data_IF_121519311549
#
_entry.id   IF_121519311549
#
_cell.length_a   1.000
_cell.length_b   1.000
_cell.length_c   1.000
_cell.angle_alpha   90.00
_cell.angle_beta   90.00
_cell.angle_gamma   90.00
#
_symmetry.space_group_name_H-M   'P 1'
#
loop_
_entity.id
_entity.type
_entity.pdbx_description
1 polymer ?
#
# COMPACT_ATOMS: atom_id res chain seq x y z
N UNK A 1 0.03 -20.39 -43.33
CA UNK A 1 -1.53 -21.19 -42.94
C UNK A 1 -1.93 -22.70 -43.65
N UNK A 2 -1.83 -22.80 -44.70
CA UNK A 2 -1.87 -24.13 -45.83
C UNK A 2 -1.19 -24.82 -45.31
N UNK A 3 0.39 -24.92 -45.06
CA UNK A 3 1.28 -26.04 -44.71
C UNK A 3 1.02 -26.61 -43.22
N UNK A 4 0.63 -26.06 -42.14
CA UNK A 4 0.51 -26.79 -41.27
C UNK A 4 -0.50 -27.51 -41.19
N UNK A 5 -1.48 -27.20 -41.66
CA UNK A 5 -2.52 -28.42 -41.39
C UNK A 5 -2.32 -30.14 -42.60
N UNK A 6 -1.11 -29.47 -43.73
CA UNK A 6 -0.77 -30.85 -44.04
C UNK A 6 -0.07 -31.28 -43.93
N UNK A 7 1.11 -30.41 -42.77
CA UNK A 7 2.08 -31.35 -41.90
C UNK A 7 0.90 -32.08 -41.01
N UNK A 8 0.31 -31.55 -39.91
CA UNK A 8 -0.73 -32.51 -39.11
C UNK A 8 -1.09 -33.68 -39.45
N UNK A 9 -1.45 -33.91 -40.65
CA UNK A 9 -2.57 -34.44 -41.19
C UNK A 9 -1.12 -36.23 -41.41
N UNK A 10 -0.18 -35.71 -42.12
CA UNK A 10 0.84 -36.20 -42.16
C UNK A 10 1.62 -36.72 -41.05
N UNK A 11 1.73 -36.55 -40.05
CA UNK A 11 2.18 -36.68 -38.53
C UNK A 11 0.63 -37.43 -37.79
N UNK A 12 -0.42 -37.29 -38.02
CA UNK A 12 -1.29 -38.14 -37.86
C UNK A 12 -1.08 -39.13 -38.12
N UNK A 13 -1.28 -39.40 -39.47
CA UNK A 13 -0.96 -40.73 -40.16
C UNK A 13 -0.02 -41.68 -39.54
N UNK A 14 0.91 -40.90 -39.54
CA UNK A 14 2.47 -41.69 -39.14
C UNK A 14 2.05 -42.62 -37.48
N UNK A 15 1.62 -41.56 -36.49
CA UNK A 15 1.56 -41.84 -35.42
C UNK A 15 0.42 -42.90 -35.16
N UNK A 16 -0.32 -43.11 -36.63
CA UNK A 16 -1.47 -44.00 -36.40
C UNK A 16 -1.51 -45.34 -37.17
N UNK A 17 -0.25 -45.37 -38.10
CA UNK A 17 -0.04 -46.15 -38.49
C UNK A 17 1.37 -46.67 -37.70
N UNK A 18 2.48 -46.29 -36.45
CA UNK A 18 3.21 -46.92 -35.99
C UNK A 18 2.97 -47.67 -34.61
N UNK A 19 2.60 -49.36 -35.30
CA UNK A 19 2.48 -50.05 -34.27
C UNK A 19 2.96 -50.40 -32.63
N UNK A 20 4.44 -49.53 -32.75
CA UNK A 20 4.62 -49.94 -31.13
C UNK A 20 4.95 -48.31 -30.85
N UNK A 21 4.19 -47.56 -30.81
CA UNK A 21 4.68 -46.24 -29.77
C UNK A 21 4.98 -46.46 -28.95
N UNK A 22 6.13 -45.40 -28.03
CA UNK A 22 6.60 -45.94 -27.11
C UNK A 22 5.15 -45.42 -25.81
N UNK A 23 5.27 -46.30 -24.67
CA UNK A 23 4.24 -46.22 -23.47
C UNK A 23 5.06 -44.61 -22.91
N UNK A 24 3.88 -43.63 -22.52
CA UNK A 24 4.40 -42.54 -21.69
C UNK A 24 4.64 -42.64 -20.22
N UNK A 25 5.57 -42.29 -19.72
CA UNK A 25 5.57 -42.08 -18.31
C UNK A 25 4.66 -41.38 -17.83
N UNK A 26 3.65 -42.27 -16.63
CA UNK A 26 2.67 -41.86 -15.94
C UNK A 26 3.37 -41.39 -14.62
N UNK A 27 3.09 -40.00 -14.96
CA UNK A 27 3.38 -38.46 -13.63
C UNK A 27 2.94 -39.43 -12.04
N UNK A 28 3.68 -39.56 -11.54
CA UNK A 28 2.97 -39.81 -9.76
C UNK A 28 2.57 -38.41 -9.09
N UNK A 29 1.36 -37.83 -8.85
CA UNK A 29 1.40 -37.06 -7.96
C UNK A 29 2.32 -36.92 -6.60
N UNK A 30 2.72 -36.07 -6.17
CA UNK A 30 3.51 -35.61 -5.00
C UNK A 30 2.51 -36.57 -3.63
N UNK A 31 3.78 -37.72 -3.17
CA UNK A 31 3.25 -38.13 -2.04
C UNK A 31 3.54 -37.37 -0.79
N UNK A 32 3.32 -37.78 0.45
CA UNK A 32 3.80 -37.25 1.48
C UNK A 32 5.16 -36.57 1.61
N UNK A 33 5.57 -35.41 1.42
CA UNK A 33 6.61 -34.73 1.72
C UNK A 33 6.58 -34.28 3.24
N UNK A 34 7.29 -35.84 4.39
CA UNK A 34 7.56 -35.13 5.48
C UNK A 34 8.06 -34.26 5.71
N UNK A 35 8.16 -33.26 6.58
CA UNK A 35 9.12 -32.09 6.95
C UNK A 35 8.91 -30.69 6.28
N UNK A 36 8.60 -30.83 5.06
CA UNK A 36 8.65 -30.24 3.34
C UNK A 36 8.01 -29.09 4.02
N UNK A 37 9.08 -27.63 3.68
CA UNK A 37 8.46 -26.40 3.67
C UNK A 37 7.19 -25.87 2.76
N UNK A 38 6.01 -25.25 3.03
CA UNK A 38 5.28 -24.66 2.06
C UNK A 38 5.90 -24.68 0.24
N UNK A 39 6.82 -24.08 0.89
CA UNK A 39 7.09 -23.62 -1.02
C UNK A 39 7.88 -24.61 -1.46
N UNK A 40 8.73 -25.79 -0.86
CA UNK A 40 8.77 -26.66 -1.50
C UNK A 40 8.02 -27.89 -2.03
N UNK A 41 6.63 -28.08 -1.00
CA UNK A 41 5.39 -28.82 -1.67
C UNK A 41 4.87 -28.08 -2.73
N UNK A 42 4.54 -26.82 -2.80
CA UNK A 42 3.97 -25.73 -4.09
C UNK A 42 4.97 -26.29 -5.28
N UNK A 43 6.23 -26.44 -5.27
CA UNK A 43 7.56 -26.78 -6.56
C UNK A 43 6.88 -28.35 -6.86
N UNK A 44 6.88 -29.38 -5.39
CA UNK A 44 6.13 -30.60 -6.15
C UNK A 44 5.06 -30.76 -7.16
N UNK A 45 3.84 -29.48 -6.08
CA UNK A 45 2.87 -29.58 -7.25
C UNK A 45 3.21 -28.85 -8.73
N UNK A 46 3.58 -28.11 -8.42
CA UNK A 46 4.08 -27.87 -9.98
C UNK A 46 4.71 -28.21 -11.01
N UNK A 47 5.64 -29.10 -10.08
CA UNK A 47 6.92 -30.35 -10.89
C UNK A 47 5.90 -31.44 -11.75
N UNK A 48 4.51 -31.47 -10.71
CA UNK A 48 3.97 -32.86 -11.28
C UNK A 48 2.45 -32.17 -12.70
N UNK A 49 2.20 -31.07 -12.58
CA UNK A 49 1.60 -29.91 -13.07
C UNK A 49 2.36 -30.27 -14.82
N UNK A 50 3.66 -29.61 -14.96
CA UNK A 50 4.61 -29.86 -15.89
C UNK A 50 4.95 -31.64 -16.75
N UNK A 51 4.52 -32.13 -15.98
CA UNK A 51 5.17 -33.38 -15.94
C UNK A 51 3.46 -34.05 -17.06
N UNK A 52 2.53 -33.33 -16.65
CA UNK A 52 1.43 -33.41 -17.48
C UNK A 52 1.47 -33.21 -18.65
N UNK A 53 2.00 -32.25 -18.88
CA UNK A 53 2.41 -31.30 -20.19
C UNK A 53 0.98 -30.52 -20.44
N UNK A 54 1.43 -29.20 -21.36
CA UNK A 54 0.60 -28.76 -21.85
C UNK A 54 -0.09 -28.93 -23.31
N UNK A 55 -1.78 -29.35 -23.42
CA UNK A 55 -2.54 -29.59 -24.32
C UNK A 55 -2.27 -28.79 -25.37
N UNK A 56 -1.55 -29.32 -26.66
CA UNK A 56 -1.63 -28.66 -27.81
C UNK A 56 -2.52 -29.34 -28.98
N UNK A 57 -3.09 -30.69 -28.20
CA UNK A 57 -3.89 -31.39 -29.52
C UNK A 57 -5.22 -30.58 -30.16
N UNK A 58 -5.57 -29.64 -29.26
CA UNK A 58 -6.61 -28.69 -29.85
C UNK A 58 -8.33 -30.02 -28.91
N UNK A 59 -7.71 -31.01 -28.57
CA UNK A 59 -8.76 -31.72 -27.87
C UNK A 59 -9.11 -31.56 -26.52
N UNK A 60 -10.57 -31.43 -25.96
CA UNK A 60 -10.89 -31.37 -24.47
C UNK A 60 -10.83 -32.22 -23.91
N UNK A 61 -10.47 -33.07 -23.58
CA UNK A 61 -10.25 -34.48 -22.85
C UNK A 61 -11.19 -34.58 -21.20
N UNK A 62 -11.15 -33.03 -20.79
CA UNK A 62 -12.06 -33.13 -19.20
C UNK A 62 -12.86 -32.08 -19.18
N UNK A 63 -14.27 -32.90 -18.45
CA UNK A 63 -15.07 -31.71 -18.17
C UNK A 63 -14.42 -30.05 -17.71
N UNK A 64 -14.06 -29.18 -18.25
CA UNK A 64 -14.09 -27.65 -17.78
C UNK A 64 -15.06 -26.94 -17.81
N UNK A 65 -16.35 -27.05 -17.43
CA UNK A 65 -17.89 -26.04 -17.13
C UNK A 65 -17.15 -25.59 -15.69
N UNK A 66 -17.13 -24.79 -15.46
CA UNK A 66 -17.00 -23.60 -14.20
C UNK A 66 -18.00 -23.60 -13.82
N UNK A 67 -19.40 -23.99 -13.78
CA UNK A 67 -20.47 -23.45 -12.93
C UNK A 67 -20.62 -24.63 -12.12
N UNK A 68 -19.90 -25.57 -11.95
CA UNK A 68 -20.29 -27.14 -11.09
C UNK A 68 -19.68 -26.87 -9.57
N UNK A 69 -20.33 -27.66 -8.55
CA UNK A 69 -19.86 -27.59 -7.33
C UNK A 69 -18.34 -28.19 -7.10
N UNK A 70 -17.25 -27.95 -5.94
CA UNK A 70 -16.13 -27.64 -5.99
C UNK A 70 -15.75 -29.56 -5.98
N UNK A 71 -16.97 -30.26 -5.02
CA UNK A 71 -17.21 -31.79 -4.86
C UNK A 71 -16.46 -32.80 -6.76
N UNK A 72 -17.39 -31.69 -7.64
CA UNK A 72 -17.56 -32.15 -9.06
C UNK A 72 -16.24 -31.80 -9.81
N UNK A 73 -15.47 -30.81 -9.57
CA UNK A 73 -14.45 -30.13 -9.72
C UNK A 73 -13.35 -30.75 -9.46
N UNK A 74 -13.13 -31.27 -8.25
CA UNK A 74 -12.29 -32.34 -7.60
C UNK A 74 -12.37 -33.94 -8.20
N UNK A 75 -13.68 -33.86 -8.44
CA UNK A 75 -13.41 -35.65 -9.76
C UNK A 75 -12.94 -35.56 -10.97
N UNK A 76 -13.28 -34.22 -11.31
CA UNK A 76 -12.41 -34.13 -12.29
C UNK A 76 -11.04 -33.86 -12.44
N UNK A 77 -10.29 -33.59 -11.22
CA UNK A 77 -8.71 -33.51 -10.90
C UNK A 77 -8.43 -34.47 -10.64
N UNK A 78 -9.25 -35.40 -9.49
CA UNK A 78 -9.04 -37.28 -10.08
C UNK A 78 -8.91 -38.31 -11.13
N UNK A 79 -9.60 -37.60 -12.33
CA UNK A 79 -9.96 -38.54 -13.33
C UNK A 79 -8.51 -37.93 -14.17
N UNK A 80 -7.91 -36.64 -13.94
CA UNK A 80 -6.88 -35.97 -14.95
C UNK A 80 -5.31 -36.64 -13.64
N UNK A 81 -5.75 -36.93 -12.65
CA UNK A 81 -4.73 -37.62 -11.91
C UNK A 81 -4.42 -38.96 -12.43
N UNK A 82 -5.88 -39.97 -12.64
CA UNK A 82 -5.27 -41.25 -13.28
C UNK A 82 -5.47 -41.18 -14.52
N UNK A 83 -5.99 -40.96 -15.51
CA UNK A 83 -6.29 -40.68 -16.81
C UNK A 83 -4.48 -40.22 -17.31
N UNK A 84 -3.78 -39.29 -17.03
CA UNK A 84 -2.65 -38.41 -17.00
C UNK A 84 -2.29 -38.11 -18.26
N UNK A 85 -3.26 -37.56 -19.23
CA UNK A 85 -3.55 -36.88 -20.28
C UNK A 85 -2.82 -35.23 -20.15
N UNK A 86 -2.49 -35.21 -21.61
CA UNK A 86 -2.64 -33.33 -21.51
C UNK A 86 -3.49 -32.36 -20.98
N UNK A 87 -3.10 -31.52 -20.41
CA UNK A 87 -4.02 -30.42 -19.69
C UNK A 87 -3.89 -29.04 -19.98
N UNK A 88 -4.80 -28.20 -19.68
CA UNK A 88 -4.58 -26.67 -20.01
C UNK A 88 -4.58 -25.85 -18.83
N UNK A 89 -4.91 -24.82 -18.78
CA UNK A 89 -4.45 -23.99 -17.80
C UNK A 89 -5.75 -24.24 -17.29
N UNK A 90 -6.98 -24.06 -17.05
CA UNK A 90 -8.34 -24.57 -16.41
C UNK A 90 -8.34 -25.88 -15.03
N UNK A 91 -8.05 -26.94 -16.44
CA UNK A 91 -7.48 -28.25 -15.62
C UNK A 91 -6.34 -28.51 -14.57
N UNK A 92 -5.32 -27.21 -14.98
CA UNK A 92 -3.78 -27.01 -14.06
C UNK A 92 -5.19 -26.75 -12.65
N UNK A 93 -5.50 -25.12 -12.45
CA UNK A 93 -6.08 -24.97 -11.86
C UNK A 93 -6.93 -25.96 -10.69
N UNK A 94 -7.57 -26.84 -11.65
CA UNK A 94 -8.41 -28.27 -10.70
C UNK A 94 -7.60 -29.15 -10.01
N UNK A 95 -6.55 -29.32 -10.67
CA UNK A 95 -5.23 -30.32 -10.04
C UNK A 95 -4.86 -29.34 -8.68
N UNK A 96 -4.47 -28.50 -9.06
CA UNK A 96 -3.61 -27.28 -8.41
C UNK A 96 -4.53 -27.41 -6.76
N UNK A 97 -5.78 -27.12 -7.28
CA UNK A 97 -6.63 -26.51 -6.42
C UNK A 97 -6.67 -28.06 -5.38
N UNK A 98 -7.00 -29.26 -5.58
CA UNK A 98 -7.49 -30.34 -5.43
C UNK A 98 -5.79 -30.69 -4.76
N UNK A 99 -4.46 -31.25 -5.11
CA UNK A 99 -3.40 -31.27 -3.85
C UNK A 99 -3.18 -30.67 -3.18
N UNK A 100 -3.69 -29.01 -3.37
CA UNK A 100 -3.11 -27.45 -2.35
C UNK A 100 -4.63 -28.47 -1.24
N UNK A 101 -5.55 -28.79 -1.74
CA UNK A 101 -6.48 -28.66 -0.45
C UNK A 101 -6.34 -29.75 0.78
N UNK A 102 -5.24 -30.72 0.53
CA UNK A 102 -4.97 -31.96 1.39
C UNK A 102 -5.85 -32.91 1.11
N UNK A 103 -6.94 -33.39 0.25
CA UNK A 103 -7.69 -34.34 -0.23
C UNK A 103 -7.55 -35.67 0.55
N UNK A 104 -8.45 -36.67 1.29
CA UNK A 104 -8.36 -37.75 1.78
C UNK A 104 -7.19 -39.22 1.32
N UNK A 105 -7.66 -38.78 0.02
CA UNK A 105 -7.02 -40.41 -0.83
C UNK A 105 -5.70 -39.88 -1.63
N UNK A 106 -5.24 -38.57 -1.43
CA UNK A 106 -4.17 -38.38 -1.78
C UNK A 106 -3.19 -37.92 -0.54
N UNK A 107 -2.85 -38.39 0.47
CA UNK A 107 -2.43 -37.59 2.00
C UNK A 107 -1.34 -37.03 1.68
N UNK A 108 -0.59 -36.58 0.70
CA UNK A 108 0.90 -36.33 0.14
C UNK A 108 1.17 -34.87 0.89
N UNK A 109 0.15 -33.81 0.46
CA UNK A 109 0.85 -32.46 0.82
C UNK A 109 -0.30 -31.66 1.41
N UNK A 110 -0.86 -32.18 2.82
CA UNK A 110 -1.45 -31.90 3.86
C UNK A 110 -1.02 -30.44 4.19
N UNK A 111 -1.35 -29.07 3.42
CA UNK A 111 -1.06 -27.72 4.04
C UNK A 111 -1.29 -27.54 5.41
N UNK A 112 -2.20 -28.54 6.02
CA UNK A 112 -3.12 -27.51 7.39
C UNK A 112 -3.53 -26.53 7.34
N UNK A 113 -4.04 -25.93 6.14
CA UNK A 113 -4.91 -24.50 6.28
C UNK A 113 -3.81 -23.32 5.80
N UNK A 114 -2.50 -24.06 5.78
CA UNK A 114 -1.12 -22.32 5.66
C UNK A 114 -1.85 -21.97 4.38
N UNK A 115 -2.40 -22.80 3.23
CA UNK A 115 -1.96 -21.73 1.85
C UNK A 115 -3.73 -21.34 1.63
N UNK A 116 -4.08 -20.07 1.40
CA UNK A 116 -5.39 -19.56 0.18
C UNK A 116 -5.16 -19.92 -1.16
N UNK A 117 -6.24 -20.25 -1.50
CA UNK A 117 -6.06 -20.12 -2.51
C UNK A 117 -7.02 -19.81 -3.84
N UNK A 118 -6.85 -19.15 -4.58
CA UNK A 118 -7.79 -18.25 -5.16
C UNK A 118 -7.47 -18.23 -6.58
N UNK A 119 -8.77 -18.30 -7.73
CA UNK A 119 -8.73 -18.25 -9.17
C UNK A 119 -7.99 -16.95 -9.45
N UNK A 120 -7.03 -16.99 -10.42
CA UNK A 120 -6.96 -15.80 -11.58
C UNK A 120 -7.10 -15.85 -12.73
N UNK A 121 -7.54 -15.32 -12.74
CA UNK A 121 -7.95 -15.01 -14.90
C UNK A 121 -8.04 -13.85 -15.39
N UNK A 122 -6.93 -13.75 -16.58
CA UNK A 122 -6.78 -12.77 -17.28
C UNK A 122 -7.64 -13.05 -19.16
N UNK A 123 -8.02 -12.19 -18.95
CA UNK A 123 -8.51 -11.58 -20.47
C UNK A 123 -7.78 -10.63 -20.75
N UNK A 124 -6.66 -11.08 -22.17
CA UNK A 124 -6.48 -10.07 -23.13
C UNK A 124 -6.27 -9.75 -24.40
N UNK A 125 -5.74 -9.12 -25.23
CA UNK A 125 -5.86 -8.87 -26.29
C UNK A 125 -4.34 -8.48 -27.20
N UNK A 126 -4.33 -9.26 -28.08
CA UNK A 126 -3.18 -9.56 -28.65
C UNK A 126 -3.51 -9.86 -30.13
N UNK A 127 -2.86 -9.02 -31.05
CA UNK A 127 -3.32 -9.33 -32.89
C UNK A 127 -4.59 -9.17 -32.97
N UNK A 128 -5.66 -8.08 -32.66
CA UNK A 128 -7.09 -8.71 -32.59
C UNK A 128 -7.55 -9.15 -31.91
N UNK A 129 -7.12 -10.09 -31.52
CA UNK A 129 -7.60 -11.62 -30.81
C UNK A 129 -7.46 -11.12 -29.03
N UNK A 130 -8.84 -12.30 -28.81
CA UNK A 130 -8.69 -11.97 -26.99
C UNK A 130 -8.50 -13.28 -26.57
N UNK A 131 -7.26 -13.40 -26.14
CA UNK A 131 -7.19 -14.67 -25.25
C UNK A 131 -7.72 -14.81 -24.12
N UNK A 132 -8.03 -15.85 -23.37
CA UNK A 132 -8.13 -15.95 -21.89
C UNK A 132 -7.21 -17.28 -21.03
N UNK A 133 -6.77 -16.56 -19.81
CA UNK A 133 -5.85 -17.32 -19.26
C UNK A 133 -6.38 -17.57 -18.03
N UNK A 134 -5.76 -18.57 -17.02
CA UNK A 134 -6.18 -18.75 -15.70
C UNK A 134 -5.06 -19.58 -15.26
N UNK A 135 -4.29 -19.13 -13.54
CA UNK A 135 -4.43 -19.57 -12.74
C UNK A 135 -4.17 -19.61 -11.17
N UNK A 136 -3.62 -20.91 -10.37
CA UNK A 136 -4.43 -20.68 -9.24
C UNK A 136 -3.72 -19.83 -7.84
N UNK A 137 -4.03 -18.39 -8.13
CA UNK A 137 -2.77 -18.15 -7.18
C UNK A 137 -2.57 -18.56 -5.18
N UNK A 138 -1.63 -18.59 -5.10
CA UNK A 138 -1.67 -19.20 -3.89
C UNK A 138 -0.94 -18.23 -2.42
N UNK A 139 -1.13 -17.54 -1.68
CA UNK A 139 -1.24 -17.12 -0.54
C UNK A 139 -0.54 -18.36 0.71
N UNK A 140 0.44 -18.40 1.42
CA UNK A 140 0.86 -18.31 2.64
C UNK A 140 1.53 -17.02 3.41
N UNK A 141 1.05 -17.20 4.94
CA UNK A 141 1.47 -16.21 5.45
C UNK A 141 1.78 -14.75 4.81
N UNK A 142 2.37 -14.05 3.99
CA UNK A 142 2.54 -12.66 3.50
C UNK A 142 2.86 -12.54 2.16
N UNK A 143 3.65 -13.89 1.96
CA UNK A 143 4.18 -14.23 0.51
C UNK A 143 3.26 -14.79 -0.56
N UNK A 144 2.54 -14.25 -2.19
CA UNK A 144 2.27 -14.88 -3.51
C UNK A 144 2.97 -14.92 -4.00
N UNK A 145 2.50 -16.25 -4.40
CA UNK A 145 2.80 -17.56 -5.32
C UNK A 145 1.93 -17.99 -6.36
N UNK A 146 1.89 -18.45 -7.16
CA UNK A 146 0.67 -19.40 -8.37
C UNK A 146 0.98 -20.68 -9.17
N UNK A 147 0.24 -21.33 -8.89
CA UNK A 147 0.75 -22.18 -9.79
C UNK A 147 -0.26 -22.63 -11.17
N UNK A 148 -0.50 -23.32 -11.81
CA UNK A 148 -0.84 -23.15 -13.48
C UNK A 148 0.20 -23.68 -13.79
N UNK A 149 -0.45 -24.28 -15.29
CA UNK A 149 0.08 -25.02 -17.09
C UNK A 149 -0.13 -23.27 -17.82
N UNK A 150 1.13 -23.27 -18.35
CA UNK A 150 0.64 -22.18 -20.05
C UNK A 150 1.63 -22.79 -21.26
N UNK A 151 1.15 -21.82 -21.83
CA UNK A 151 2.20 -22.27 -23.43
C UNK A 151 3.53 -21.37 -22.90
N UNK A 152 3.70 -20.21 -22.41
CA UNK A 152 4.47 -19.50 -21.63
C UNK A 152 5.21 -19.62 -20.37
N UNK A 153 6.32 -20.22 -20.23
CA UNK A 153 6.63 -19.95 -18.68
C UNK A 153 6.81 -19.24 -17.82
N UNK A 154 6.73 -17.85 -18.35
CA UNK A 154 6.47 -16.51 -17.65
C UNK A 154 5.08 -16.44 -17.07
N UNK A 155 3.95 -17.29 -17.60
CA UNK A 155 2.53 -17.27 -17.47
C UNK A 155 2.03 -18.22 -16.63
N UNK A 156 2.91 -19.14 -16.07
CA UNK A 156 2.17 -20.39 -15.04
C UNK A 156 3.18 -20.12 -13.94
N UNK A 157 4.04 -21.22 -13.24
CA UNK A 157 4.26 -20.85 -11.99
C UNK A 157 4.97 -19.16 -11.50
N UNK A 158 4.86 -19.11 -10.69
CA UNK A 158 5.58 -17.92 -9.63
C UNK A 158 5.91 -18.48 -8.04
N UNK A 159 6.97 -18.42 -8.13
CA UNK A 159 7.71 -18.61 -6.85
C UNK A 159 6.66 -18.20 -5.62
N UNK A 160 6.71 -18.57 -4.47
CA UNK A 160 5.52 -18.24 -3.27
C UNK A 160 6.93 -17.06 -2.26
N UNK A 161 7.45 -16.36 -3.13
CA UNK A 161 8.33 -14.81 -2.80
C UNK A 161 7.77 -13.42 -2.91
N UNK A 162 7.00 -13.62 -3.42
CA UNK A 162 6.27 -12.25 -3.66
C UNK A 162 5.52 -12.20 -2.67
N UNK A 163 5.92 -10.66 -2.06
CA UNK A 163 5.16 -9.66 -1.40
C UNK A 163 4.91 -8.38 -1.91
N UNK A 164 3.76 -8.30 -2.49
CA UNK A 164 3.24 -7.33 -3.06
C UNK A 164 3.22 -6.65 -1.66
N UNK A 165 4.21 -5.78 -1.85
CA UNK A 165 4.08 -4.73 -1.29
C UNK A 165 3.71 -3.40 -1.49
N UNK A 166 3.84 -2.69 -2.76
CA UNK A 166 3.36 -1.91 -3.17
C UNK A 166 3.02 -1.35 -4.64
N UNK A 167 1.56 -0.89 -5.06
CA UNK A 167 1.77 -1.23 -6.63
C UNK A 167 1.85 0.49 -7.05
N UNK A 168 1.89 1.07 -8.42
CA UNK A 168 2.18 1.83 -8.84
C UNK A 168 1.22 2.28 -10.24
N UNK A 169 0.68 3.18 -9.82
CA UNK A 169 -0.32 3.56 -11.17
C UNK A 169 0.37 4.33 -11.97
N UNK A 170 0.18 4.25 -13.41
CA UNK A 170 0.30 5.55 -14.18
C UNK A 170 -0.80 6.23 -14.80
N UNK A 171 -1.03 7.19 -15.96
CA UNK A 171 -1.87 7.68 -16.61
C UNK A 171 -2.12 7.31 -17.83
N UNK A 172 -2.88 6.83 -19.16
CA UNK A 172 -3.43 6.37 -19.99
C UNK A 172 -2.33 6.68 -21.17
N UNK A 173 -1.79 6.29 -22.15
CA UNK A 173 -0.67 6.52 -22.99
C UNK A 173 -1.58 7.36 -24.11
N UNK A 174 -0.92 8.27 -24.64
CA UNK A 174 -1.58 8.98 -25.83
C UNK A 174 -1.81 7.96 -26.98
N UNK A 175 -2.87 8.43 -27.63
CA UNK A 175 -3.20 7.90 -28.87
C UNK A 175 -2.72 8.45 -30.21
N UNK A 176 -1.52 9.43 -30.12
CA UNK A 176 -0.83 9.72 -30.92
C UNK A 176 0.52 9.44 -30.64
N UNK A 177 0.91 8.59 -32.19
CA UNK A 177 2.54 7.75 -31.83
C UNK A 177 3.49 8.69 -32.51
N UNK A 178 3.41 9.69 -32.68
CA UNK A 178 4.43 10.78 -32.85
C UNK A 178 4.59 11.77 -31.26
N UNK A 179 3.55 11.28 -30.63
CA UNK A 179 3.57 12.23 -29.44
C UNK A 179 4.99 12.09 -28.50
N UNK A 180 6.00 13.28 -28.03
CA UNK A 180 7.16 13.74 -27.49
C UNK A 180 6.80 14.22 -26.21
N UNK A 181 5.39 14.16 -25.74
CA UNK A 181 4.88 14.16 -24.09
C UNK A 181 5.34 12.61 -23.35
N UNK A 182 5.52 13.15 -21.90
CA UNK A 182 6.15 12.36 -21.05
C UNK A 182 5.19 11.35 -20.58
N UNK A 183 5.55 9.70 -20.62
CA UNK A 183 4.89 9.06 -19.71
C UNK A 183 4.62 9.34 -18.57
N UNK A 184 3.75 9.15 -17.64
CA UNK A 184 3.47 9.30 -16.49
C UNK A 184 3.66 8.34 -15.42
N UNK A 185 4.31 7.33 -15.34
CA UNK A 185 4.64 6.15 -15.06
C UNK A 185 3.79 5.39 -13.40
N UNK A 186 4.13 6.87 -12.49
CA UNK A 186 4.14 6.14 -11.19
C UNK A 186 2.87 7.34 -10.47
N UNK A 187 1.90 7.81 -11.02
CA UNK A 187 0.55 9.00 -10.74
C UNK A 187 0.35 8.56 -9.29
N UNK A 188 -0.32 7.50 -9.08
CA UNK A 188 -0.78 6.59 -7.64
C UNK A 188 -0.24 5.68 -7.15
N UNK A 189 -0.01 5.68 -6.06
CA UNK A 189 1.14 4.90 -5.64
C UNK A 189 0.85 4.33 -3.98
N UNK A 190 0.39 2.93 -4.15
CA UNK A 190 -0.24 2.48 -2.60
C UNK A 190 0.65 1.29 -2.45
N UNK A 191 0.68 1.85 -0.86
CA UNK A 191 1.46 0.48 -0.46
C UNK A 191 0.58 -0.35 -0.05
N UNK A 192 0.71 -1.47 -0.35
CA UNK A 192 -0.75 -2.30 -0.37
C UNK A 192 -0.90 -3.42 0.78
N UNK A 193 0.56 -3.38 1.35
CA UNK A 193 0.82 -4.35 2.53
C UNK A 193 0.08 -3.58 3.78
N UNK A 194 0.32 -2.07 3.91
CA UNK A 194 -0.51 -1.60 4.66
C UNK A 194 -1.31 -1.48 5.14
N UNK A 195 -2.44 -1.86 3.94
CA UNK A 195 -3.67 -1.52 3.63
C UNK A 195 -4.60 -2.65 3.57
N UNK A 196 -6.13 -2.83 3.23
CA UNK A 196 -7.16 -4.33 3.48
C UNK A 196 -7.00 -4.11 1.72
N UNK A 197 -7.23 -5.14 0.81
CA UNK A 197 -7.52 -5.26 -0.51
C UNK A 197 -9.20 -4.51 -0.73
N UNK A 198 -9.77 -4.48 -0.07
CA UNK A 198 -11.17 -3.73 -0.27
C UNK A 198 -10.84 -2.16 -0.29
N UNK A 199 -10.25 -1.66 0.55
CA UNK A 199 -9.43 -0.16 0.42
C UNK A 199 -8.74 0.27 -0.82
N UNK A 200 -8.28 -0.59 -1.12
CA UNK A 200 -7.00 -0.52 -2.66
C UNK A 200 -7.75 -0.76 -3.47
N UNK A 201 -8.93 -1.27 -3.31
CA UNK A 201 -9.60 -1.88 -4.62
C UNK A 201 -10.45 -0.55 -5.30
N UNK A 202 -11.20 0.13 -3.69
CA UNK A 202 -11.87 1.65 -3.89
C UNK A 202 -10.89 2.64 -4.33
N UNK A 203 -9.47 2.61 -4.11
CA UNK A 203 -8.92 3.80 -4.99
C UNK A 203 -8.68 3.68 -6.16
N UNK A 204 -7.80 2.38 -6.68
CA UNK A 204 -7.72 1.75 -7.94
C UNK A 204 -9.32 2.63 -9.36
N UNK A 205 -10.57 2.14 -8.53
CA UNK A 205 -11.70 2.40 -9.30
C UNK A 205 -12.04 3.82 -9.09
N UNK A 206 -11.42 4.44 -8.07
CA UNK A 206 -11.80 5.45 -8.44
C UNK A 206 -10.47 7.01 -8.85
N UNK A 207 -9.62 5.76 -9.58
CA UNK A 207 -8.28 6.28 -9.99
C UNK A 207 -9.00 6.14 -11.57
N UNK A 208 -9.53 5.05 -11.83
CA UNK A 208 -10.08 4.61 -13.10
C UNK A 208 -11.42 5.67 -13.68
N UNK A 209 -11.66 5.98 -12.90
CA UNK A 209 -12.70 7.27 -13.31
C UNK A 209 -12.49 8.63 -13.28
N UNK A 210 -11.57 8.94 -12.35
CA UNK A 210 -10.96 10.43 -12.44
C UNK A 210 -9.67 10.70 -13.10
N UNK A 211 -8.70 9.35 -13.53
CA UNK A 211 -7.77 10.16 -14.82
C UNK A 211 -8.27 11.21 -15.93
N UNK A 212 -9.02 11.33 -16.65
CA UNK A 212 -9.19 12.00 -17.93
C UNK A 212 -8.98 13.34 -17.37
N UNK A 213 -9.76 13.69 -16.04
CA UNK A 213 -9.70 14.93 -15.24
C UNK A 213 -7.87 15.29 -14.85
N UNK A 214 -7.54 14.30 -13.95
CA UNK A 214 -5.84 14.11 -14.02
C UNK A 214 -5.18 14.52 -15.05
N UNK A 215 -5.48 13.90 -15.91
CA UNK A 215 -4.45 14.06 -17.25
C UNK A 215 -4.48 15.92 -17.68
N UNK A 216 -5.41 16.63 -18.13
CA UNK A 216 -6.35 17.71 -18.51
C UNK A 216 -5.94 18.38 -17.76
N UNK A 217 -5.68 18.49 -16.12
CA UNK A 217 -5.11 19.13 -15.54
C UNK A 217 -3.32 19.32 -15.22
N UNK A 218 -2.93 18.15 -15.46
CA UNK A 218 -1.65 18.14 -15.72
C UNK A 218 -0.64 18.38 -16.72
N UNK A 219 -1.57 18.30 -17.88
CA UNK A 219 -1.60 19.06 -19.16
C UNK A 219 -1.60 20.52 -18.89
N UNK A 220 -2.21 21.05 -18.77
CA UNK A 220 -2.64 22.92 -18.25
C UNK A 220 -1.64 23.66 -17.13
N UNK A 221 -1.10 22.60 -16.29
CA UNK A 221 -0.52 23.10 -15.11
C UNK A 221 0.49 22.87 -14.84
N UNK A 222 1.53 21.67 -15.59
CA UNK A 222 2.27 21.17 -15.10
C UNK A 222 2.26 19.87 -14.27
N UNK A 223 1.64 20.05 -12.91
CA UNK A 223 1.30 18.88 -11.89
C UNK A 223 0.07 18.26 -11.70
N UNK A 224 0.21 17.59 -10.70
CA UNK A 224 -1.50 16.71 -10.30
C UNK A 224 -2.24 17.96 -9.29
N UNK A 225 -3.41 17.83 -9.32
CA UNK A 225 -4.26 19.24 -8.64
C UNK A 225 -4.01 19.08 -6.94
N UNK A 226 -4.17 19.42 -6.49
CA UNK A 226 -3.80 19.91 -5.08
C UNK A 226 -4.66 18.63 -4.46
N UNK A 227 -5.98 18.28 -4.54
CA UNK A 227 -7.29 17.49 -3.91
C UNK A 227 -6.91 16.12 -4.39
N UNK A 228 -5.37 15.72 -5.01
CA UNK A 228 -5.58 14.94 -5.48
C UNK A 228 -4.83 13.86 -4.16
N UNK A 229 -4.44 14.40 -3.18
CA UNK A 229 -4.17 13.76 -2.05
C UNK A 229 -5.14 13.20 -1.16
N UNK A 230 -6.15 14.38 -1.14
CA UNK A 230 -7.38 14.25 -0.51
C UNK A 230 -8.76 13.16 -0.86
N UNK A 231 -8.26 13.04 -2.34
CA UNK A 231 -9.14 12.24 -2.96
C UNK A 231 -8.55 10.71 -3.13
N UNK A 232 -6.51 10.33 -3.03
CA UNK A 232 -6.17 9.56 -3.15
C UNK A 232 -5.68 9.38 -1.71
N UNK A 233 -6.63 8.83 -0.60
CA UNK A 233 -6.05 8.51 1.31
C UNK A 233 -5.00 7.40 0.99
N UNK A 234 -4.55 6.59 0.11
CA UNK A 234 -3.79 5.22 0.28
C UNK A 234 -2.67 5.77 -0.58
N UNK A 235 -2.25 7.15 -1.05
CA UNK A 235 -0.90 7.24 -1.91
C UNK A 235 0.14 7.67 -1.00
N UNK A 236 0.70 7.00 -1.25
CA UNK A 236 2.94 7.49 -0.46
C UNK A 236 3.67 7.62 -1.62
N UNK A 237 3.71 9.22 -1.39
CA UNK A 237 4.34 9.20 -2.97
C UNK A 237 6.09 9.23 -2.16
N UNK A 238 6.92 8.97 -3.20
CA UNK A 238 8.39 8.55 -3.18
C UNK A 238 8.77 9.50 -2.28
N UNK A 239 9.70 9.27 -1.55
CA UNK A 239 10.88 10.18 -0.56
C UNK A 239 11.32 11.06 -1.13
N UNK A 240 11.10 12.15 -1.62
CA UNK A 240 12.40 13.25 -2.20
C UNK A 240 14.06 12.90 -1.17
N UNK A 241 14.91 12.38 -1.63
CA UNK A 241 16.25 12.84 -0.92
C UNK A 241 16.52 14.17 -1.41
N UNK A 242 16.78 14.78 -0.82
CA UNK A 242 17.11 16.25 -0.71
C UNK A 242 18.52 15.79 -1.22
N UNK A 243 19.21 16.18 -1.97
CA UNK A 243 20.76 16.71 -2.73
C UNK A 243 20.60 18.12 -3.27
N UNK A 244 21.22 18.98 -3.06
CA UNK A 244 21.54 20.48 -3.60
C UNK A 244 22.02 20.81 -4.98
N UNK A 245 21.37 21.31 -5.85
CA UNK A 245 21.75 22.37 -6.93
C UNK A 245 21.42 21.19 -8.09
N UNK A 246 20.92 21.96 -8.98
CA UNK A 246 20.27 22.47 -10.85
C UNK A 246 21.50 21.97 -11.20
N UNK A 247 20.93 21.04 -12.66
CA UNK A 247 21.01 20.41 -13.63
C UNK A 247 21.41 19.60 -14.20
N UNK A 248 20.47 18.89 -15.30
CA UNK A 248 20.70 17.90 -16.19
C UNK A 248 21.43 16.68 -16.02
N UNK A 249 20.75 15.66 -15.65
CA UNK A 249 20.84 14.35 -16.05
C UNK A 249 19.48 13.71 -16.53
N UNK A 250 19.63 12.97 -17.64
CA UNK A 250 19.64 11.58 -18.36
C UNK A 250 19.61 10.77 -17.64
N UNK A 251 18.38 9.89 -18.58
CA UNK A 251 17.94 8.97 -18.00
C UNK A 251 18.74 7.89 -17.40
N UNK A 252 19.36 7.60 -16.11
CA UNK A 252 20.28 6.23 -15.75
C UNK A 252 19.13 5.49 -15.28
N UNK A 253 18.77 4.08 -16.20
CA UNK A 253 18.34 2.68 -15.50
C UNK A 253 19.23 2.56 -14.47
N UNK A 254 18.49 2.59 -13.12
CA UNK A 254 19.28 1.83 -11.63
C UNK A 254 19.04 0.43 -12.12
N UNK A 255 20.53 0.21 -12.61
CA UNK A 255 20.09 -1.30 -12.40
C UNK A 255 20.21 -2.21 -11.03
N UNK A 256 19.52 -2.95 -11.28
CA UNK A 256 19.38 -3.98 -9.40
C UNK A 256 20.05 -4.21 -9.13
N UNK A 257 20.97 -3.74 -8.06
CA UNK A 257 22.14 -4.63 -7.68
C UNK A 257 21.83 -5.18 -6.62
N UNK A 258 21.77 -6.67 -6.48
CA UNK A 258 21.42 -7.43 -5.37
C UNK A 258 21.85 -6.83 -4.35
N UNK A 259 21.88 -6.92 -2.66
CA UNK A 259 22.68 -6.17 -1.68
C UNK A 259 23.17 -7.86 -1.01
N UNK A 260 24.64 -7.57 -1.08
CA UNK A 260 25.42 -8.56 -0.45
C UNK A 260 25.34 -8.55 0.93
N UNK A 261 25.11 -9.86 1.63
CA UNK A 261 25.37 -9.89 2.73
C UNK A 261 26.22 -10.07 3.36
N UNK A 262 26.79 -8.84 3.91
CA UNK A 262 27.61 -8.69 5.57
C UNK A 262 28.01 -7.25 6.05
N UNK A 263 27.49 -7.19 7.14
CA UNK A 263 27.87 -6.43 8.28
C UNK A 263 27.72 -5.08 7.83
N UNK A 264 27.91 -4.07 9.35
CA UNK A 264 28.36 -4.38 10.55
C UNK A 264 26.95 -3.58 11.70
N UNK A 265 26.89 -4.20 12.95
CA UNK A 265 25.96 -3.10 13.62
C UNK A 265 27.05 -1.79 14.26
N UNK A 266 26.39 -1.20 14.85
CA UNK A 266 26.42 0.51 14.71
C UNK A 266 25.14 0.79 15.25
N UNK A 267 25.67 1.20 16.79
CA UNK A 267 24.65 1.85 17.20
C UNK A 267 24.58 3.48 17.29
N UNK A 268 23.39 4.09 17.62
CA UNK A 268 22.52 4.93 18.50
C UNK A 268 23.36 6.49 17.60
N UNK A 269 22.13 7.34 17.62
CA UNK A 269 21.93 8.65 18.34
C UNK A 269 20.80 9.04 18.43
N UNK A 270 19.99 9.14 19.31
CA UNK A 270 18.68 9.60 19.88
C UNK A 270 18.09 10.94 19.32
N UNK A 271 16.44 10.85 18.97
CA UNK A 271 15.63 11.31 18.24
C UNK A 271 14.48 11.72 19.53
N UNK A 272 14.60 12.41 20.64
CA UNK A 272 13.81 12.36 21.56
C UNK A 272 12.25 12.03 21.12
N UNK A 273 11.34 10.48 21.39
CA UNK A 273 10.32 10.40 21.00
C UNK A 273 9.66 11.28 22.00
N UNK A 274 8.87 12.63 21.36
CA UNK A 274 8.06 13.74 21.86
C UNK A 274 6.99 13.05 21.99
N UNK A 275 5.48 12.84 23.61
CA UNK A 275 4.88 12.30 23.49
C UNK A 275 3.70 13.00 23.09
N UNK A 276 3.83 14.25 22.85
CA UNK A 276 2.92 15.34 22.58
C UNK A 276 3.42 15.89 21.29
N UNK A 277 2.88 15.40 19.90
CA UNK A 277 3.00 16.24 18.43
C UNK A 277 1.70 17.71 18.37
N UNK A 278 2.14 18.64 18.05
CA UNK A 278 1.47 19.58 18.07
C UNK A 278 1.49 20.33 16.68
N UNK A 279 0.54 20.38 15.66
CA UNK A 279 0.03 21.09 14.84
C UNK A 279 -0.62 22.33 14.39
N UNK A 280 -0.39 23.04 13.50
CA UNK A 280 0.31 23.21 12.60
C UNK A 280 1.77 23.56 13.30
N UNK A 281 3.03 23.38 13.05
CA UNK A 281 3.97 23.86 13.40
C UNK A 281 4.61 25.31 13.21
N UNK A 282 3.65 26.35 12.46
CA UNK A 282 3.87 27.72 13.06
C UNK A 282 2.23 28.58 12.65
N UNK A 283 1.87 28.90 13.38
CA UNK A 283 0.55 29.66 12.97
C UNK A 283 0.38 30.98 12.29
N UNK A 284 -0.61 30.88 11.20
CA UNK A 284 -0.52 32.21 10.69
C UNK A 284 -2.07 32.97 10.50
N UNK A 285 -1.68 33.80 11.44
CA UNK A 285 -3.07 34.57 11.50
C UNK A 285 -3.01 35.78 10.24
N UNK A 286 -4.53 35.77 9.70
CA UNK A 286 -4.31 36.23 8.62
C UNK A 286 -5.38 37.69 9.03
N UNK A 287 -5.38 38.83 8.43
CA UNK A 287 -5.87 40.03 9.13
C UNK A 287 -7.04 39.63 8.29
N UNK A 288 -8.38 40.25 9.21
CA UNK A 288 -9.70 40.15 9.17
C UNK A 288 -10.20 41.75 9.55
N UNK A 289 -10.71 42.34 8.46
CA UNK A 289 -10.85 43.57 9.22
C UNK A 289 -12.45 43.84 9.86
N UNK A 290 -12.85 43.65 10.93
CA UNK A 290 -13.55 43.61 12.09
C UNK A 290 -13.28 44.39 13.02
N UNK A 291 -12.92 45.67 13.21
CA UNK A 291 -13.09 46.07 14.63
C UNK A 291 -13.89 47.70 14.65
N UNK A 292 -15.17 47.84 15.63
CA UNK A 292 -15.86 49.00 15.71
C UNK A 292 -15.68 49.62 16.88
N UNK A 293 -14.01 49.35 17.07
CA UNK A 293 -13.50 50.52 17.60
C UNK A 293 -11.79 50.52 17.42
N UNK A 294 -11.32 51.59 17.35
CA UNK A 294 -10.42 52.15 16.26
C UNK A 294 -8.90 52.18 16.55
N UNK A 295 -8.85 50.74 17.94
CA UNK A 295 -7.23 50.89 18.47
C UNK A 295 -6.73 49.49 18.67
N UNK A 296 -7.85 48.51 18.08
CA UNK A 296 -7.28 47.06 17.99
C UNK A 296 -7.39 46.55 16.70
N UNK A 297 -6.34 45.60 16.15
CA UNK A 297 -7.30 45.06 15.15
C UNK A 297 -7.42 43.23 15.63
N UNK A 298 -8.47 42.47 15.00
CA UNK A 298 -8.48 41.30 15.34
C UNK A 298 -8.22 40.37 13.88
N UNK A 299 -7.56 39.78 14.43
CA UNK A 299 -7.08 38.59 13.23
C UNK A 299 -7.94 37.02 13.29
N UNK A 300 -8.01 36.38 12.36
CA UNK A 300 -8.90 35.72 11.92
C UNK A 300 -8.35 34.07 12.87
N UNK A 301 -9.07 33.46 13.20
CA UNK A 301 -8.38 32.13 14.15
C UNK A 301 -7.90 31.50 13.78
N UNK A 302 -6.95 31.09 14.02
CA UNK A 302 -6.10 29.98 13.77
C UNK A 302 -6.11 28.28 14.44
N UNK A 303 -6.31 27.40 13.54
CA UNK A 303 -6.67 26.33 14.79
C UNK A 303 -5.24 25.35 15.58
N UNK A 304 -4.92 24.64 15.99
CA UNK A 304 -3.78 24.11 16.64
C UNK A 304 -4.58 23.28 17.31
N UNK A 305 -3.82 21.94 16.89
CA UNK A 305 -4.24 20.68 17.00
C UNK A 305 -2.80 19.55 18.10
N UNK A 306 -3.21 19.59 19.39
CA UNK A 306 -2.88 18.54 19.76
C UNK A 306 -2.56 17.26 20.17
N UNK A 307 -1.85 16.47 19.43
CA UNK A 307 -1.94 15.03 19.45
C UNK A 307 -1.21 14.60 20.46
N UNK A 308 -1.76 13.68 20.85
CA UNK A 308 -1.57 12.62 22.12
C UNK A 308 -0.78 11.49 21.25
N UNK A 309 0.08 11.03 21.11
CA UNK A 309 0.45 9.89 20.47
C UNK A 309 1.31 8.96 21.55
N UNK A 310 1.02 9.34 22.39
CA UNK A 310 1.37 8.31 23.93
C UNK A 310 0.08 7.18 24.12
N UNK A 311 1.13 6.56 25.12
CA UNK A 311 -0.30 5.46 26.05
C UNK A 311 -0.41 6.10 26.92
N UNK A 312 0.22 7.15 27.25
CA UNK A 312 -0.20 8.22 28.47
C UNK A 312 -1.00 8.86 28.60
N UNK A 313 -1.97 9.17 29.49
CA UNK A 313 -2.89 10.81 29.94
C UNK A 313 -1.36 11.58 29.55
N UNK A 314 -1.94 12.99 28.90
CA UNK A 314 -1.47 14.00 29.13
C UNK A 314 -2.02 15.28 29.62
N UNK A 315 -1.56 15.68 30.57
CA UNK A 315 -1.67 17.43 31.07
C UNK A 315 -1.15 18.54 29.77
N UNK A 316 -1.46 18.96 29.24
CA UNK A 316 -1.13 19.64 28.38
C UNK A 316 -1.41 21.71 29.11
N UNK A 317 -0.69 22.18 28.96
CA UNK A 317 -0.57 23.28 29.38
C UNK A 317 -0.12 24.48 28.25
N UNK A 318 -0.94 25.30 27.62
CA UNK A 318 -0.26 26.31 26.45
C UNK A 318 -0.45 27.65 27.22
N UNK A 319 0.85 28.32 27.03
CA UNK A 319 1.04 29.17 27.51
C UNK A 319 1.27 30.48 26.60
N UNK A 320 0.25 31.64 26.27
CA UNK A 320 0.24 32.60 25.64
C UNK A 320 0.58 34.03 25.60
N UNK A 321 0.53 35.26 25.33
CA UNK A 321 1.07 36.63 25.31
C UNK A 321 -0.29 37.10 25.68
N UNK A 322 -0.20 38.22 26.50
CA UNK A 322 -1.71 38.98 26.33
C UNK A 322 -2.59 39.07 25.16
N UNK A 323 -2.05 38.95 24.00
CA UNK A 323 -2.64 39.49 22.84
C UNK A 323 -2.74 37.96 21.86
N UNK A 324 -3.10 36.79 22.90
CA UNK A 324 -3.45 35.52 21.86
C UNK A 324 -4.33 35.35 22.83
N UNK A 325 -5.88 34.68 22.51
CA UNK A 325 -6.92 33.95 22.95
C UNK A 325 -6.88 32.81 23.13
N UNK A 326 -7.34 31.81 23.18
CA UNK A 326 -7.58 30.39 23.08
C UNK A 326 -9.14 30.58 23.25
N UNK A 327 -9.55 30.20 22.03
CA UNK A 327 -11.33 30.21 22.24
C UNK A 327 -11.74 29.00 22.86
N UNK A 328 -13.11 29.30 23.54
CA UNK A 328 -13.56 27.81 23.85
C UNK A 328 -13.02 27.47 25.49
N UNK A 329 -11.63 28.29 26.01
CA UNK A 329 -10.96 27.61 27.46
C UNK A 329 -11.28 28.88 28.38
N UNK A 330 -11.28 28.44 29.46
CA UNK A 330 -11.31 29.49 30.70
C UNK A 330 -9.44 29.69 31.20
N UNK A 331 -9.13 31.24 31.39
CA UNK A 331 -7.97 31.05 31.87
C UNK A 331 -7.40 30.45 33.39
N UNK A 332 -6.34 30.21 33.35
CA UNK A 332 -5.95 29.74 34.76
C UNK A 332 -5.45 30.65 35.27
N UNK A 333 -5.43 31.33 36.97
CA UNK A 333 -4.21 31.92 37.56
C UNK A 333 -2.60 30.88 37.24
N UNK A 334 -1.94 32.03 37.05
CA UNK A 334 -0.52 31.67 36.50
C UNK A 334 0.30 32.82 37.22
N UNK A 335 1.42 32.00 38.01
CA UNK A 335 2.46 33.28 39.00
C UNK A 335 2.80 34.23 38.25
N UNK A 336 3.06 33.91 36.66
CA UNK A 336 3.81 35.01 35.61
C UNK A 336 2.89 36.09 35.15
N UNK A 337 2.47 37.28 35.74
CA UNK A 337 1.89 38.12 35.20
C UNK A 337 1.62 38.83 33.88
N UNK A 338 2.40 38.41 32.88
CA UNK A 338 2.54 38.52 31.75
C UNK A 338 2.16 37.38 30.80
N UNK A 339 1.73 36.44 31.18
CA UNK A 339 1.02 35.18 30.14
C UNK A 339 -0.11 34.76 30.81
N UNK A 340 -0.74 34.40 29.88
CA UNK A 340 -2.08 33.69 30.23
C UNK A 340 -1.89 31.74 29.51
N UNK A 341 -2.18 31.26 30.80
CA UNK A 341 -2.24 29.61 30.70
C UNK A 341 -3.31 29.03 30.34
N UNK A 342 -3.89 28.03 29.77
CA UNK A 342 -4.95 27.15 29.21
C UNK A 342 -4.54 25.82 29.17
N UNK A 343 -5.66 24.72 30.26
CA UNK A 343 -4.64 23.29 30.05
C UNK A 343 -6.08 22.75 29.57
N UNK A 344 -5.34 21.66 28.93
CA UNK A 344 -5.66 20.80 28.02
C UNK A 344 -5.43 18.81 28.74
N UNK A 345 -7.00 17.78 29.09
CA UNK A 345 -6.32 16.98 29.14
C UNK A 345 -6.67 16.14 27.86
N UNK A 346 -5.16 14.90 27.79
CA UNK A 346 -5.75 14.23 26.50
C UNK A 346 -5.46 12.83 26.82
N UNK A 347 -6.29 12.09 26.09
CA UNK A 347 -6.42 10.77 26.58
C UNK A 347 -5.28 10.07 25.26
N UNK A 348 -4.90 8.84 25.47
CA UNK A 348 -3.93 7.92 24.88
C UNK A 348 -4.30 8.11 23.17
N UNK A 349 -3.45 8.18 22.30
CA UNK A 349 -4.05 8.20 20.97
C UNK A 349 -5.09 9.40 20.39
N UNK A 350 -4.92 10.33 21.24
CA UNK A 350 -6.21 11.49 21.17
C UNK A 350 -5.58 12.33 20.60
N UNK A 351 -6.63 13.10 19.79
CA UNK A 351 -6.34 14.21 19.10
C UNK A 351 -7.19 15.57 19.88
N UNK A 352 -6.59 16.76 20.19
CA UNK A 352 -7.89 17.81 20.75
C UNK A 352 -7.62 19.28 19.95
N UNK A 353 -8.80 19.76 19.31
CA UNK A 353 -8.40 20.51 18.47
C UNK A 353 -8.77 22.18 19.13
N UNK A 354 -8.21 23.43 19.49
CA UNK A 354 -8.65 24.49 19.93
C UNK A 354 -8.46 25.54 18.77
N UNK A 355 -8.98 26.81 18.98
CA UNK A 355 -8.93 27.63 17.84
C UNK A 355 -8.46 28.78 18.61
N UNK A 356 -7.01 29.62 18.18
CA UNK A 356 -6.21 30.19 19.10
C UNK A 356 -6.77 31.62 18.22
N UNK A 357 -7.09 32.61 19.07
CA UNK A 357 -7.52 34.30 17.96
C UNK A 357 -6.05 35.55 19.03
N UNK A 358 -5.48 36.08 17.26
CA UNK A 358 -4.72 36.88 17.87
C UNK A 358 -5.21 38.86 17.69
N UNK A 359 -4.95 39.40 18.69
CA UNK A 359 -5.73 40.95 18.80
C UNK A 359 -4.16 41.48 18.95
N UNK A 360 -3.84 42.68 18.34
CA UNK A 360 -3.39 43.63 18.78
C UNK A 360 -3.61 44.67 18.88
N UNK A 361 -3.00 45.90 19.36
CA UNK A 361 -2.77 47.18 19.00
C UNK A 361 -2.69 47.46 17.61
N UNK A 362 -3.39 48.90 17.36
CA UNK A 362 -2.82 48.95 15.74
C UNK A 362 -1.66 49.33 15.75
N UNK A 363 -0.64 50.27 16.27
CA UNK A 363 0.86 51.06 16.73
C UNK A 363 1.39 49.52 16.31
N UNK A 364 1.45 48.32 17.33
CA UNK A 364 2.21 47.15 17.34
C UNK A 364 2.13 46.25 15.97
N UNK A 365 0.71 46.51 15.26
CA UNK A 365 0.67 45.49 14.27
C UNK A 365 1.11 46.60 12.71
N UNK A 366 1.52 48.09 13.29
CA UNK A 366 1.63 48.39 11.92
C UNK A 366 3.30 48.88 12.03
N UNK A 367 4.21 48.19 13.35
CA UNK A 367 5.46 48.71 13.26
C UNK A 367 6.67 47.33 12.87
N UNK A 368 6.01 46.80 12.67
CA UNK A 368 6.99 45.07 12.53
C UNK A 368 6.72 44.76 10.78
N UNK A 369 8.02 44.57 10.31
CA UNK A 369 8.43 44.46 8.88
C UNK A 369 8.26 42.80 8.91
N UNK A 370 8.30 41.94 9.53
CA UNK A 370 8.02 40.35 9.69
C UNK A 370 7.82 40.25 11.14
N UNK A 371 6.33 40.13 11.72
CA UNK A 371 6.35 40.30 12.85
C UNK A 371 6.20 38.21 13.40
N UNK A 372 7.40 37.35 13.81
CA UNK A 372 7.57 36.61 14.72
C UNK A 372 7.33 36.42 16.20
N UNK A 373 6.72 36.41 16.91
CA UNK A 373 6.31 35.29 18.15
C UNK A 373 5.72 33.95 18.18
N UNK A 374 6.30 33.30 19.30
CA UNK A 374 5.66 31.88 20.00
C UNK A 374 5.03 31.80 21.04
N UNK A 375 4.30 30.39 20.75
CA UNK A 375 3.13 30.07 22.07
C UNK A 375 3.87 29.13 22.79
N UNK A 376 4.15 28.94 23.81
CA UNK A 376 5.11 27.85 24.54
C UNK A 376 4.25 26.81 25.01
N UNK A 377 3.93 26.16 24.36
CA UNK A 377 3.36 24.82 25.35
C UNK A 377 3.84 23.75 25.83
N UNK A 378 3.78 23.64 27.06
CA UNK A 378 4.13 22.61 28.01
C UNK A 378 3.85 20.96 28.22
N UNK A 379 3.70 19.86 28.12
CA UNK A 379 2.65 19.02 28.97
C UNK A 379 3.46 18.17 29.85
N UNK A 380 2.94 17.54 30.58
CA UNK A 380 3.36 16.16 31.54
C UNK A 380 2.51 15.18 31.20
N UNK A 381 2.85 14.26 31.75
CA UNK A 381 2.36 12.77 31.82
C UNK A 381 1.40 12.43 32.62
N UNK A 382 0.40 12.18 33.31
CA UNK A 382 -0.39 11.98 34.29
C UNK A 382 -1.13 10.33 34.50
N UNK A 383 -1.36 10.08 35.78
CA UNK A 383 -2.43 8.65 35.61
C UNK A 383 -3.80 9.56 35.96
N UNK A 384 -5.27 8.23 34.80
CA UNK A 384 -5.60 8.38 34.22
C UNK A 384 -7.01 9.40 35.86
N UNK A 385 -7.44 10.40 35.41
CA UNK A 385 -8.67 10.97 36.48
C UNK A 385 -8.10 11.51 37.30
N UNK A 386 -6.21 11.88 37.25
CA UNK A 386 -5.79 12.84 38.48
C UNK A 386 -5.03 14.03 38.20
N UNK A 387 -5.04 15.23 38.47
CA UNK A 387 -4.40 16.34 37.48
C UNK A 387 -2.70 16.72 38.26
N UNK A 388 -2.91 16.09 39.46
CA UNK A 388 -1.39 16.10 40.36
C UNK A 388 -0.35 15.57 39.43
N UNK A 389 0.65 15.49 39.15
CA UNK A 389 1.58 14.57 38.38
C UNK A 389 2.06 13.75 39.30
N UNK A 390 1.59 12.25 39.25
CA UNK A 390 2.26 11.25 40.22
C UNK A 390 3.19 11.09 40.29
N UNK A 391 3.72 10.70 41.61
CA UNK A 391 5.28 10.50 42.11
C UNK A 391 5.74 9.54 41.48
N UNK A 392 6.65 9.29 40.52
CA UNK A 392 6.60 8.16 39.64
C UNK A 392 8.03 8.65 38.82
N UNK A 393 9.05 7.63 39.18
CA UNK A 393 10.52 7.70 39.31
C UNK A 393 10.81 8.72 38.42
N UNK A 394 11.81 10.13 38.95
CA UNK A 394 12.21 11.06 37.56
C UNK A 394 12.86 10.58 36.34
N UNK A 395 12.62 9.32 35.46
CA UNK A 395 12.85 9.00 34.65
C UNK A 395 11.65 9.21 33.38
N UNK A 396 10.51 9.69 33.74
CA UNK A 396 9.11 9.31 33.25
C UNK A 396 8.35 10.76 33.01
N UNK A 397 9.22 11.84 33.55
CA UNK A 397 8.58 13.10 33.68
C UNK A 397 9.28 13.61 32.65
N UNK A 398 9.35 13.59 31.63
CA UNK A 398 9.70 14.66 30.28
C UNK A 398 8.74 15.77 30.67
N UNK A 399 9.12 16.55 31.38
CA UNK A 399 8.33 18.11 31.04
C UNK A 399 9.38 18.80 29.28
N UNK A 400 8.29 18.28 28.71
CA UNK A 400 8.92 18.93 26.97
C UNK A 400 8.17 20.48 26.75
N UNK A 401 9.08 21.44 26.80
CA UNK A 401 8.67 22.45 25.87
C UNK A 401 8.44 22.48 24.68
N UNK A 402 7.40 23.22 23.73
CA UNK A 402 7.51 23.26 22.17
C UNK A 402 6.81 24.44 22.23
N UNK A 403 7.68 25.45 21.54
CA UNK A 403 7.37 26.49 20.79
C UNK A 403 6.79 26.39 19.29
N UNK A 404 5.77 27.10 19.60
CA UNK A 404 5.22 27.22 18.49
C UNK A 404 5.04 28.73 17.57
N UNK A 405 6.10 28.86 16.48
CA UNK A 405 6.31 30.44 16.21
C UNK A 405 4.64 30.36 15.41
N UNK A 406 4.51 32.29 15.49
CA UNK A 406 3.41 32.57 14.68
C UNK A 406 3.49 34.00 14.07
N UNK A 407 3.07 34.43 12.86
CA UNK A 407 3.25 35.15 12.16
C UNK A 407 1.89 36.05 11.96
N UNK A 408 1.98 37.08 11.46
CA UNK A 408 0.57 37.79 10.99
C UNK A 408 0.92 39.04 10.05
N UNK A 409 0.08 38.81 8.97
CA UNK A 409 0.20 39.70 7.98
C UNK A 409 -1.43 40.12 7.74
N UNK A 410 -1.03 41.81 7.13
CA UNK A 410 -2.23 42.26 6.59
C UNK A 410 -3.19 41.97 5.73
#
# INVERSE_FOLDING_TARGET
>A
MKDVGAKLREVTEIVRMTPDLPVPPIPEPPKRLGKGNVRTKLMAVQQYLNELEYNYTGTVYFDVNKNRSHKSIYGTAKEIIQEALPIQCLEAVFVAAYLTAGGPEYEGTNFNHQVDRISISFKTKCGGKVFRHIVLGVKHQHNWGALGLSRSAGLMFKDLKFKVIKIYLGLPFSHDIHSTERVEWRVLNIKVIDHSWEDVASQFDIFAREYPELISHLYRVGELPESFSDKFTLHKPPKKTHSPSRKNRGFEWESINEPNLNENVGSAQDAKRLLLRVSPQMLHFKSQQASLDASLIEYAPANLFLHNESPYNLVVTVSVTPYLKILGKTREPTVDSQLFAFKFQLKPNSVTSTAVRLILPVQTANQTSEPTDAISIKYVAVEAGVETPTAVSDSMLQHATIAIPYDWKE
#
